data_IF_225689564626
#
_entry.id   IF_225689564626
#
_cell.length_a   1.000
_cell.length_b   1.000
_cell.length_c   1.000
_cell.angle_alpha   90.00
_cell.angle_beta   90.00
_cell.angle_gamma   90.00
#
_symmetry.space_group_name_H-M   'P 1'
#
loop_
_entity.id
_entity.type
_entity.pdbx_description
1 polymer ?
#
# COMPACT_ATOMS: atom_id res chain seq x y z
N UNK A 1 -42.87 -10.21 2.39
CA UNK A 1 -41.80 -9.13 2.76
C UNK A 1 -40.36 -10.31 2.39
N UNK A 2 -39.75 -9.71 1.31
CA UNK A 2 -38.41 -10.27 0.81
C UNK A 2 -37.42 -9.31 1.09
N UNK A 3 -36.41 -9.62 1.53
CA UNK A 3 -35.28 -9.30 2.42
C UNK A 3 -34.52 -9.30 1.20
N UNK A 4 -34.30 -8.31 0.43
CA UNK A 4 -33.29 -8.11 -0.64
C UNK A 4 -31.76 -8.59 0.14
N UNK A 5 -31.29 -9.83 0.05
CA UNK A 5 -30.17 -10.03 0.36
C UNK A 5 -29.10 -9.41 -0.77
N UNK A 6 -28.47 -7.99 -0.12
CA UNK A 6 -27.38 -7.30 -0.78
C UNK A 6 -26.13 -8.02 -0.70
N UNK A 7 -25.92 -9.29 -1.19
CA UNK A 7 -24.48 -10.03 -1.34
C UNK A 7 -24.09 -8.70 -1.86
N UNK A 8 -22.77 -8.12 -1.33
CA UNK A 8 -21.55 -6.95 -1.72
C UNK A 8 -20.99 -7.48 -2.63
N UNK A 9 -21.17 -7.57 -3.33
CA UNK A 9 -20.86 -8.24 -5.03
C UNK A 9 -19.80 -6.98 -5.00
N UNK A 10 -18.03 -7.67 -5.04
CA UNK A 10 -17.29 -6.41 -5.78
C UNK A 10 -18.00 -6.03 -6.79
N UNK A 11 -18.02 -4.67 -7.12
CA UNK A 11 -17.92 -4.71 -8.78
C UNK A 11 -16.37 -4.88 -9.31
N UNK A 12 -16.20 -5.55 -10.54
CA UNK A 12 -15.38 -6.17 -11.03
C UNK A 12 -14.71 -4.88 -11.71
N UNK A 13 -14.55 -3.25 -11.83
CA UNK A 13 -14.39 -2.31 -11.80
C UNK A 13 -13.61 -1.86 -10.90
N UNK A 14 -14.31 -1.73 -9.75
CA UNK A 14 -13.71 -2.10 -8.68
C UNK A 14 -12.37 -2.90 -8.13
N UNK A 15 -12.67 -4.12 -8.40
CA UNK A 15 -11.68 -5.09 -8.67
C UNK A 15 -10.52 -5.03 -9.12
N UNK A 16 -10.98 -5.24 -10.18
CA UNK A 16 -9.98 -4.28 -11.71
C UNK A 16 -8.60 -3.17 -10.95
N UNK A 17 -9.42 -2.33 -10.59
CA UNK A 17 -8.36 -1.15 -9.93
C UNK A 17 -7.66 -1.28 -9.26
N UNK A 18 -7.65 -2.73 -7.94
CA UNK A 18 -7.56 -2.86 -6.71
C UNK A 18 -6.33 -3.97 -7.10
N UNK A 19 -6.26 -5.01 -8.34
CA UNK A 19 -5.51 -5.88 -8.65
C UNK A 19 -4.16 -4.84 -9.29
N UNK A 20 -4.60 -3.61 -10.68
CA UNK A 20 -3.98 -2.84 -10.94
C UNK A 20 -3.08 -2.39 -9.67
N UNK A 21 -3.20 -1.44 -8.87
CA UNK A 21 -2.65 -0.78 -7.90
C UNK A 21 -1.62 -1.50 -7.23
N UNK A 22 -2.15 -2.90 -6.90
CA UNK A 22 -1.17 -4.10 -6.37
C UNK A 22 -0.21 -4.17 -7.05
N UNK A 23 -0.63 -5.18 -8.28
CA UNK A 23 0.09 -5.24 -9.36
C UNK A 23 1.76 -3.76 -9.73
N UNK A 24 1.13 -2.65 -9.86
CA UNK A 24 2.02 -1.33 -9.64
C UNK A 24 3.30 -1.73 -8.66
N UNK A 25 2.42 -1.51 -7.30
CA UNK A 25 3.73 -1.57 -5.93
C UNK A 25 4.75 -2.94 -6.53
N UNK A 26 3.91 -3.98 -6.17
CA UNK A 26 4.67 -5.70 -6.48
C UNK A 26 5.80 -5.52 -7.22
N UNK A 27 5.03 -4.79 -8.69
CA UNK A 27 6.24 -4.73 -9.86
C UNK A 27 7.46 -2.85 -9.29
N UNK A 28 6.82 -2.30 -8.88
CA UNK A 28 7.88 -1.36 -8.36
C UNK A 28 8.71 -1.84 -7.29
N UNK A 29 8.48 -2.66 -6.29
CA UNK A 29 9.33 -3.21 -5.15
C UNK A 29 10.50 -3.97 -6.33
N UNK A 30 10.08 -4.97 -6.97
CA UNK A 30 11.07 -5.65 -8.19
C UNK A 30 11.88 -5.06 -8.35
N UNK A 31 11.50 -3.96 -9.11
CA UNK A 31 12.39 -2.68 -9.88
C UNK A 31 13.16 -1.89 -9.47
N UNK A 32 13.14 -1.26 -8.14
CA UNK A 32 13.59 -0.67 -7.17
C UNK A 32 14.76 -1.14 -6.91
N UNK A 33 15.07 -2.43 -6.02
CA UNK A 33 16.18 -2.85 -5.26
C UNK A 33 16.56 -1.77 -4.30
N UNK A 34 17.92 -1.72 -4.74
CA UNK A 34 18.85 -0.56 -3.94
C UNK A 34 18.62 1.01 -4.38
N UNK A 35 18.07 1.03 -5.52
CA UNK A 35 18.06 1.99 -6.25
C UNK A 35 17.43 3.42 -5.42
N UNK A 36 17.38 4.91 -5.51
CA UNK A 36 16.63 5.74 -5.49
C UNK A 36 15.68 5.08 -6.07
N UNK A 37 14.34 5.73 -4.89
CA UNK A 37 12.64 6.19 -6.34
C UNK A 37 12.96 6.94 -7.00
N UNK A 38 14.00 8.10 -7.15
CA UNK A 38 14.01 9.09 -7.72
C UNK A 38 14.52 8.41 -9.27
N UNK A 39 15.50 7.56 -9.24
CA UNK A 39 15.81 7.27 -10.40
C UNK A 39 15.00 5.83 -11.37
N UNK A 40 14.30 5.65 -10.76
CA UNK A 40 12.92 4.75 -10.86
C UNK A 40 12.28 5.07 -12.45
N UNK A 41 12.16 5.23 -13.81
CA UNK A 41 11.83 5.29 -14.36
C UNK A 41 9.85 5.15 -14.69
N UNK A 42 9.10 5.71 -14.76
CA UNK A 42 7.63 5.59 -14.79
C UNK A 42 7.55 4.93 -15.96
N UNK A 43 8.09 4.68 -17.45
CA UNK A 43 8.39 4.10 -18.25
C UNK A 43 8.45 2.70 -18.03
N UNK A 44 9.57 2.35 -17.04
CA UNK A 44 9.89 0.92 -16.47
C UNK A 44 8.76 0.23 -15.63
N UNK A 45 8.09 0.86 -15.16
CA UNK A 45 7.07 0.65 -14.21
C UNK A 45 5.83 0.02 -15.13
N UNK A 46 5.50 0.88 -16.05
CA UNK A 46 4.44 1.07 -17.34
C UNK A 46 4.76 0.17 -17.82
N UNK A 47 6.49 -0.66 -18.20
CA UNK A 47 6.48 -1.44 -19.24
C UNK A 47 6.61 -2.57 -18.57
N UNK A 48 6.91 -2.89 -17.08
CA UNK A 48 6.52 -4.18 -16.54
C UNK A 48 5.08 -4.29 -16.13
N UNK A 49 4.28 -3.03 -15.96
CA UNK A 49 2.88 -3.82 -15.48
C UNK A 49 1.70 -3.81 -16.94
N UNK A 50 2.36 -3.35 -18.04
CA UNK A 50 1.84 -3.64 -18.95
C UNK A 50 0.36 -2.56 -18.64
N UNK A 51 0.74 -1.50 -18.80
CA UNK A 51 -0.29 0.03 -18.45
C UNK A 51 0.36 0.95 -19.10
N UNK A 52 -0.78 1.70 -19.64
CA UNK A 52 0.06 3.09 -20.21
C UNK A 52 0.44 4.30 -19.08
N UNK A 53 1.05 4.94 -19.03
CA UNK A 53 1.49 6.26 -18.19
C UNK A 53 -0.25 6.77 -17.98
N UNK A 54 -0.80 6.90 -18.57
CA UNK A 54 -2.12 7.22 -18.46
C UNK A 54 -3.29 6.80 -17.74
N UNK A 55 -3.27 5.34 -17.54
CA UNK A 55 -3.49 4.47 -16.70
C UNK A 55 -2.88 4.50 -15.25
N UNK A 56 -1.19 4.76 -15.43
CA UNK A 56 -0.69 4.60 -14.15
C UNK A 56 -1.23 6.08 -13.60
N UNK A 57 -0.87 7.19 -14.28
CA UNK A 57 -1.49 8.48 -13.38
C UNK A 57 -2.83 8.47 -12.92
N UNK A 58 -3.54 7.83 -14.18
CA UNK A 58 -5.08 7.95 -13.13
C UNK A 58 -5.44 7.57 -11.83
N UNK A 59 -4.46 6.51 -11.55
CA UNK A 59 -4.71 5.94 -10.43
C UNK A 59 -3.25 6.30 -9.15
N UNK A 60 -2.29 6.53 -9.39
CA UNK A 60 -1.37 7.50 -8.77
C UNK A 60 -0.85 8.66 -9.52
N UNK A 61 -1.79 9.88 -9.20
CA UNK A 61 -1.60 10.89 -9.95
C UNK A 61 -0.07 11.60 -9.93
N UNK A 62 0.69 11.28 -8.84
CA UNK A 62 2.35 11.74 -9.11
C UNK A 62 2.45 10.09 -8.75
N UNK A 63 4.07 9.86 -9.32
CA UNK A 63 4.80 8.84 -9.30
C UNK A 63 5.26 8.20 -7.57
N UNK A 64 5.15 9.64 -6.74
CA UNK A 64 5.30 9.50 -5.74
C UNK A 64 4.39 9.02 -4.75
N UNK A 65 3.30 8.85 -5.10
CA UNK A 65 1.92 8.56 -4.69
C UNK A 65 2.17 6.61 -4.22
N UNK A 66 3.04 6.37 -5.30
CA UNK A 66 3.45 4.77 -4.90
C UNK A 66 4.03 4.14 -3.78
N UNK A 67 5.01 5.69 -3.16
CA UNK A 67 5.75 5.69 -2.19
C UNK A 67 4.38 5.21 -1.02
N UNK A 68 3.87 6.09 -1.18
CA UNK A 68 2.60 6.66 -0.12
C UNK A 68 1.37 5.53 0.28
N UNK A 69 1.50 4.84 -0.99
CA UNK A 69 0.78 3.49 -1.11
C UNK A 69 1.56 2.33 -0.94
N UNK A 70 2.81 2.36 -0.53
CA UNK A 70 3.26 1.01 -0.29
C UNK A 70 3.49 1.53 1.33
N UNK A 71 3.57 2.78 1.74
CA UNK A 71 3.22 3.01 3.10
C UNK A 71 2.50 2.53 4.03
N UNK A 72 0.76 2.81 3.42
CA UNK A 72 -0.19 2.22 3.13
C UNK A 72 -0.65 1.34 4.02
N UNK A 73 -0.08 0.35 2.68
CA UNK A 73 -0.59 -1.21 2.45
C UNK A 73 0.40 -1.82 3.77
N UNK A 74 1.70 -1.44 4.27
CA UNK A 74 2.43 -1.57 5.01
C UNK A 74 1.79 -1.18 6.51
N UNK A 75 1.20 -0.30 6.89
CA UNK A 75 0.14 0.02 8.08
C UNK A 75 -0.97 -1.10 7.78
N UNK A 76 -1.49 -0.86 6.85
CA UNK A 76 -2.19 -2.29 7.34
C UNK A 76 -1.74 -3.29 7.57
N UNK A 77 -0.98 -3.70 7.18
CA UNK A 77 -0.31 -4.87 7.51
C UNK A 77 -0.12 -4.92 8.93
N UNK A 78 0.36 -4.10 9.34
CA UNK A 78 0.48 -3.46 11.30
C UNK A 78 -1.03 -3.90 12.08
N UNK A 79 -1.63 -2.83 11.19
CA UNK A 79 -3.28 -3.12 11.60
C UNK A 79 -3.89 -4.68 11.65
N UNK A 80 -3.73 -4.96 10.95
CA UNK A 80 -3.96 -6.48 11.00
C UNK A 80 -3.42 -7.03 11.94
N UNK A 81 -2.25 -7.51 12.21
CA UNK A 81 -1.25 -8.06 13.16
C UNK A 81 -1.92 -7.76 14.26
N UNK A 82 -1.96 -6.44 14.54
CA UNK A 82 -2.08 -5.67 15.69
C UNK A 82 -3.55 -6.27 16.58
N UNK A 83 -4.09 -5.83 15.61
CA UNK A 83 -5.99 -6.48 16.04
C UNK A 83 -5.95 -7.71 16.09
N UNK A 84 -5.09 -8.72 15.67
CA UNK A 84 -5.20 -9.73 16.24
C UNK A 84 -4.24 -10.34 17.50
N UNK A 85 -3.50 -9.62 17.35
CA UNK A 85 -2.05 -9.68 18.63
C UNK A 85 -1.74 -8.28 19.19
N UNK A 86 -2.98 -7.87 20.11
CA UNK A 86 -2.75 -6.56 20.46
C UNK A 86 -0.54 -6.13 21.24
N UNK A 87 -0.65 -5.51 20.97
CA UNK A 87 0.80 -4.94 21.44
C UNK A 87 0.56 -3.96 21.80
N UNK A 88 1.42 -3.00 23.54
CA UNK A 88 0.82 -1.81 23.69
C UNK A 88 2.33 -1.66 24.50
N UNK A 89 2.37 -0.31 24.81
CA UNK A 89 3.76 0.28 25.07
C UNK A 89 5.25 -0.49 24.65
N UNK A 90 6.59 -0.24 25.25
CA UNK A 90 7.30 -0.79 24.86
C UNK A 90 7.48 -2.31 23.91
N UNK A 91 6.54 -3.09 23.94
CA UNK A 91 6.94 -5.01 23.16
C UNK A 91 5.62 -3.52 21.78
N UNK A 92 4.59 -2.89 21.70
CA UNK A 92 4.08 -2.13 20.73
C UNK A 92 5.26 -1.71 19.86
N UNK A 93 6.10 -0.43 20.45
CA UNK A 93 6.98 0.07 19.89
C UNK A 93 7.92 -0.86 19.11
N UNK A 94 8.55 -1.91 19.66
CA UNK A 94 9.82 -2.78 19.70
C UNK A 94 9.18 -3.52 18.85
N UNK A 95 8.22 -4.19 18.72
CA UNK A 95 7.12 -4.65 16.91
C UNK A 95 7.39 -3.41 15.76
N UNK A 96 6.89 -2.52 16.13
CA UNK A 96 7.13 -1.74 14.79
C UNK A 96 8.57 -1.25 14.26
N UNK A 97 9.11 -1.05 15.37
CA UNK A 97 10.78 -0.95 14.50
C UNK A 97 11.69 -2.30 13.93
N UNK A 98 10.96 -3.39 14.95
CA UNK A 98 11.28 -4.70 14.20
C UNK A 98 10.84 -5.01 12.71
N UNK A 99 9.79 -4.62 12.50
CA UNK A 99 9.15 -4.66 11.09
C UNK A 99 9.14 -3.65 10.59
N UNK A 100 10.03 -1.97 10.56
CA UNK A 100 10.34 -1.04 10.22
C UNK A 100 11.89 -1.93 9.55
N UNK A 101 12.64 -2.10 10.93
CA UNK A 101 14.33 -2.86 9.98
C UNK A 101 13.87 -3.49 9.32
N UNK A 102 12.75 -4.79 9.14
CA UNK A 102 13.04 -5.88 8.26
C UNK A 102 12.75 -4.89 6.77
N UNK A 103 11.76 -4.31 6.94
CA UNK A 103 11.77 -3.43 5.42
C UNK A 103 12.82 -2.49 4.86
N UNK A 104 13.39 -2.21 6.00
CA UNK A 104 14.78 -1.53 5.41
C UNK A 104 16.06 -2.11 5.06
N UNK A 105 15.87 -3.78 5.02
CA UNK A 105 16.70 -4.83 4.72
C UNK A 105 15.86 -5.02 3.65
N UNK A 106 14.66 -5.71 3.23
CA UNK A 106 14.07 -5.91 2.03
C UNK A 106 13.90 -5.09 0.84
N UNK A 107 13.49 -3.63 1.41
CA UNK A 107 12.96 -2.69 0.47
C UNK A 107 13.82 -1.13 0.43
N UNK A 108 15.47 -1.55 0.65
CA UNK A 108 16.17 -0.14 1.19
C UNK A 108 15.80 1.03 0.11
N UNK A 109 15.56 1.06 -1.26
CA UNK A 109 15.43 1.83 -1.97
C UNK A 109 14.32 2.59 -2.02
N UNK A 110 12.73 1.91 -1.47
CA UNK A 110 11.80 2.48 -1.02
C UNK A 110 11.81 3.17 0.23
N UNK A 111 12.04 2.74 1.37
CA UNK A 111 12.44 2.86 2.45
C UNK A 111 12.89 4.39 2.94
N UNK A 112 14.19 4.70 2.14
CA UNK A 112 14.79 5.46 1.99
C UNK A 112 14.27 6.91 1.04
N UNK A 113 13.37 6.31 0.22
CA UNK A 113 12.73 7.62 -0.85
C UNK A 113 11.59 7.71 0.07
N UNK A 114 10.81 7.15 0.90
CA UNK A 114 9.74 7.06 1.49
C UNK A 114 10.30 8.43 2.83
N UNK A 115 11.37 8.05 3.25
CA UNK A 115 12.19 8.84 4.43
C UNK A 115 11.95 10.43 3.89
N UNK A 116 12.80 10.51 2.95
CA UNK A 116 12.82 11.14 2.43
C UNK A 116 11.56 12.23 1.69
N UNK A 117 10.91 12.13 1.36
CA UNK A 117 9.33 12.34 0.95
C UNK A 117 9.05 12.67 2.11
N UNK A 118 8.81 12.01 3.25
CA UNK A 118 7.99 11.99 4.27
C UNK A 118 8.77 13.35 5.65
N UNK A 119 10.25 13.75 4.65
CA UNK A 119 11.17 14.18 6.11
C UNK A 119 10.84 15.78 5.28
N UNK A 120 10.38 15.83 4.06
CA UNK A 120 9.83 17.16 3.17
C UNK A 120 8.89 17.92 3.86
N UNK A 121 9.25 18.88 4.77
CA UNK A 121 8.30 19.92 5.15
C UNK A 121 7.53 20.98 4.53
N UNK A 122 8.16 21.07 2.91
CA UNK A 122 6.85 21.84 1.93
C UNK A 122 6.14 20.91 1.47
N UNK A 123 6.20 19.77 1.65
CA UNK A 123 4.93 18.41 1.52
C UNK A 123 4.25 18.03 2.28
N UNK A 124 3.65 18.25 3.08
CA UNK A 124 2.32 17.62 3.86
C UNK A 124 2.33 16.24 3.19
N UNK A 125 2.27 15.21 4.25
CA UNK A 125 2.22 14.00 3.13
C UNK A 125 0.74 13.79 3.61
N UNK A 126 -0.24 13.39 2.24
CA UNK A 126 -2.15 13.31 2.52
C UNK A 126 -1.68 11.48 2.37
N UNK A 127 -2.11 10.90 3.32
CA UNK A 127 -2.74 9.36 2.92
C UNK A 127 -3.03 9.06 1.55
N UNK A 128 -2.50 8.06 0.90
CA UNK A 128 -3.09 7.50 -0.14
C UNK A 128 -3.96 6.23 0.28
N UNK A 129 -5.05 6.60 -0.38
CA UNK A 129 -6.27 5.20 0.65
C UNK A 129 -5.95 4.14 0.29
N UNK A 130 -6.22 3.46 0.84
CA UNK A 130 -6.45 1.68 0.93
C UNK A 130 -7.96 1.27 0.66
N UNK A 131 -8.44 1.18 -0.60
CA UNK A 131 -10.09 0.95 -0.44
C UNK A 131 -10.33 -1.04 -0.02
N UNK A 132 -11.74 -0.97 0.08
CA UNK A 132 -12.06 -2.50 0.56
C UNK A 132 -11.91 -3.49 -0.18
N UNK A 133 -11.65 -2.93 -1.75
CA UNK A 133 -11.37 -3.85 -2.83
C UNK A 133 -9.61 -4.48 -2.36
N UNK A 134 -8.66 -3.40 -1.79
CA UNK A 134 -7.48 -3.65 -1.67
C UNK A 134 -6.92 -4.68 -0.82
N UNK A 135 -7.72 -4.08 0.65
CA UNK A 135 -7.84 -5.29 1.85
C UNK A 135 -8.48 -6.73 1.45
N UNK A 136 -9.37 -6.45 1.11
CA UNK A 136 -10.03 -8.27 0.67
C UNK A 136 -8.94 -9.01 -0.41
N UNK A 137 -8.46 -8.45 -1.54
CA UNK A 137 -7.66 -8.76 -2.29
C UNK A 137 -6.03 -9.05 -1.31
N UNK A 138 -5.50 -8.62 -0.70
CA UNK A 138 -4.34 -8.32 0.94
C UNK A 138 -4.64 -9.87 1.92
N UNK A 139 -6.14 -9.84 2.33
CA UNK A 139 -6.54 -10.58 3.28
C UNK A 139 -7.89 -11.50 3.05
N UNK A 140 -7.88 -12.47 1.84
CA UNK A 140 -8.85 -12.86 1.55
C UNK A 140 -9.60 -13.94 2.87
N UNK A 141 -8.98 -14.59 3.65
CA UNK A 141 -9.80 -15.22 4.68
C UNK A 141 -10.07 -14.51 6.24
N UNK A 142 -9.63 -13.33 5.64
CA UNK A 142 -10.03 -12.45 7.31
C UNK A 142 -11.45 -11.25 7.06
N UNK A 143 -12.46 -12.33 7.65
CA UNK A 143 -14.19 -11.73 7.88
C UNK A 143 -14.01 -9.80 8.22
N UNK A 144 -13.58 -9.77 9.26
CA UNK A 144 -13.44 -8.37 10.00
C UNK A 144 -12.27 -7.53 9.22
N UNK A 145 -11.73 -7.48 7.94
CA UNK A 145 -11.38 -6.91 6.94
C UNK A 145 -11.76 -5.65 6.79
N UNK A 146 -12.81 -5.69 6.45
CA UNK A 146 -13.66 -4.48 6.30
C UNK A 146 -13.66 -3.32 7.47
N UNK A 147 -13.84 -3.66 8.50
CA UNK A 147 -13.82 -3.27 9.67
C UNK A 147 -12.27 -2.25 10.30
N UNK A 148 -11.43 -3.47 10.25
CA UNK A 148 -9.87 -2.65 10.01
C UNK A 148 -9.52 -1.82 9.67
N UNK A 149 -9.41 -0.69 10.45
CA UNK A 149 -8.52 0.81 10.18
C UNK A 149 -7.47 0.91 9.94
N UNK A 150 -6.88 1.87 9.44
CA UNK A 150 -5.38 2.13 8.85
C UNK A 150 -5.52 3.58 10.06
N UNK A 151 -5.35 3.98 11.29
CA UNK A 151 -5.15 5.19 11.68
C UNK A 151 -4.14 6.25 11.00
N UNK A 152 -4.51 7.47 10.72
CA UNK A 152 -4.08 8.03 10.09
C UNK A 152 -2.72 8.84 10.98
#
# INVERSE_FOLDING_TARGET
MYYFNTNNTMSLRKEKAARLKLSVLEHTLKLIGKKSFDDLYVDEICAKTKISKVTLFKYFPQKEDILLYYFRIWCLRRAVELNEKPREGLAGITYLFDKLSEECENHPGIILSLFGYLADLRRPPKPFPVKLEEKKLLYPNKENISTIEIQS
#
